data_IF_810143374747
#
_entry.id   IF_810143374747
#
_cell.length_a   1.000
_cell.length_b   1.000
_cell.length_c   1.000
_cell.angle_alpha   90.00
_cell.angle_beta   90.00
_cell.angle_gamma   90.00
#
_symmetry.space_group_name_H-M   'P 1'
#
loop_
_entity.id
_entity.type
_entity.pdbx_description
1 polymer ?
#
# COMPACT_ATOMS: atom_id res chain seq x y z
N UNK A 1 1.93 -13.56 16.67
CA UNK A 1 1.45 -12.19 16.21
C UNK A 1 0.72 -11.69 16.99
N UNK A 2 0.41 -10.85 17.96
CA UNK A 2 -0.97 -10.05 18.69
C UNK A 2 -1.66 -9.00 18.12
N UNK A 3 -2.53 -8.50 18.31
CA UNK A 3 -3.24 -7.45 17.32
C UNK A 3 -2.25 -6.32 17.59
N UNK A 4 -1.28 -6.22 18.66
CA UNK A 4 -0.77 -4.40 18.72
C UNK A 4 0.47 -4.73 17.50
N UNK A 5 1.12 -6.27 18.02
CA UNK A 5 1.92 -6.19 16.42
C UNK A 5 1.94 -5.98 15.57
N UNK A 6 0.22 -6.54 14.79
CA UNK A 6 -0.09 -6.65 13.80
C UNK A 6 -0.06 -4.79 13.43
N UNK A 7 -0.55 -3.82 14.59
CA UNK A 7 -0.49 -2.59 14.27
C UNK A 7 0.31 -1.74 14.41
N UNK A 8 1.29 -2.26 14.93
CA UNK A 8 2.48 -1.49 14.51
C UNK A 8 3.43 -1.70 13.19
N UNK A 9 3.24 -3.15 12.49
CA UNK A 9 3.72 -3.53 11.51
C UNK A 9 2.41 -3.06 10.01
N UNK A 10 1.30 -2.66 10.43
CA UNK A 10 0.26 -2.73 9.35
C UNK A 10 0.84 -1.69 8.16
N UNK A 11 1.60 -0.71 8.33
CA UNK A 11 2.08 0.32 7.66
C UNK A 11 3.27 -0.16 6.84
N UNK A 12 4.33 -0.75 7.37
CA UNK A 12 5.28 -1.20 7.10
C UNK A 12 5.15 -2.84 6.10
N UNK A 13 4.02 -2.81 6.49
CA UNK A 13 3.34 -4.18 5.64
C UNK A 13 2.54 -3.43 4.35
N UNK A 14 1.70 -2.46 4.35
CA UNK A 14 1.75 -1.84 3.49
C UNK A 14 2.20 -1.27 2.23
N UNK A 15 3.68 -0.52 3.07
CA UNK A 15 4.70 -0.46 1.81
C UNK A 15 5.92 -1.14 1.89
N UNK A 16 5.39 -2.57 1.61
CA UNK A 16 6.10 -3.78 1.49
C UNK A 16 7.65 -4.14 1.77
N UNK A 17 7.60 -3.32 2.96
CA UNK A 17 9.08 -3.35 3.84
C UNK A 17 9.34 -4.69 4.98
N UNK A 18 8.17 -5.81 4.70
CA UNK A 18 8.26 -6.68 5.67
C UNK A 18 8.75 -7.70 4.89
N UNK A 19 9.89 -8.90 5.44
CA UNK A 19 9.92 -9.83 5.33
C UNK A 19 8.65 -10.91 5.06
N UNK A 20 9.16 -11.98 3.88
CA UNK A 20 8.27 -12.49 3.62
C UNK A 20 7.05 -13.53 4.38
N UNK A 21 8.03 -13.62 5.78
CA UNK A 21 7.74 -14.53 6.77
C UNK A 21 6.64 -13.82 7.91
N UNK A 22 7.15 -12.65 7.66
CA UNK A 22 6.31 -11.42 8.98
C UNK A 22 4.81 -10.81 8.08
N UNK A 23 4.96 -10.94 6.58
CA UNK A 23 3.87 -11.16 5.81
C UNK A 23 3.00 -12.35 6.20
N UNK A 24 3.19 -13.56 5.99
CA UNK A 24 2.60 -14.81 6.23
C UNK A 24 1.85 -14.64 7.42
N UNK A 25 2.55 -14.32 8.68
CA UNK A 25 2.06 -14.28 10.08
C UNK A 25 0.95 -13.11 10.21
N UNK A 26 1.29 -12.19 9.26
CA UNK A 26 0.01 -11.20 9.41
C UNK A 26 -0.96 -11.41 8.97
N UNK A 27 -0.96 -12.60 7.66
CA UNK A 27 -2.17 -12.46 7.07
C UNK A 27 -2.75 -13.54 7.74
N UNK A 28 -2.25 -14.81 8.47
CA UNK A 28 -2.95 -15.65 8.94
C UNK A 28 -3.78 -14.87 10.18
N UNK A 29 -2.77 -13.96 10.68
CA UNK A 29 -3.63 -13.45 11.94
C UNK A 29 -5.06 -12.46 11.33
N UNK A 30 -4.68 -11.87 10.57
CA UNK A 30 -6.04 -10.95 9.71
C UNK A 30 -7.12 -12.28 9.24
N UNK A 31 -6.94 -13.45 8.93
CA UNK A 31 -8.14 -14.52 8.85
C UNK A 31 -8.46 -14.83 9.87
N UNK A 32 -7.90 -15.05 11.74
CA UNK A 32 -7.92 -15.48 12.33
C UNK A 32 -9.19 -14.22 13.23
N UNK A 33 -8.47 -13.35 13.42
CA UNK A 33 -9.06 -11.92 14.27
C UNK A 33 -9.76 -10.94 13.48
N UNK A 34 -11.35 -11.14 13.51
CA UNK A 34 -12.03 -10.36 12.97
C UNK A 34 -12.00 -9.07 13.56
N UNK A 35 -11.66 -8.68 14.75
CA UNK A 35 -11.53 -7.19 14.73
C UNK A 35 -9.90 -6.30 13.58
N UNK A 36 -8.99 -7.28 13.43
CA UNK A 36 -7.90 -7.02 12.81
C UNK A 36 -8.10 -7.11 11.26
N UNK A 37 -8.95 -8.10 10.93
CA UNK A 37 -9.62 -7.56 9.52
C UNK A 37 -10.30 -6.33 8.76
N UNK A 38 -11.20 -6.29 10.27
CA UNK A 38 -12.63 -5.25 9.85
C UNK A 38 -11.91 -3.82 9.99
N UNK A 39 -10.32 -3.31 11.05
CA UNK A 39 -9.16 -2.33 10.60
C UNK A 39 -8.83 -2.45 9.15
N UNK A 40 -8.33 -3.75 8.52
CA UNK A 40 -7.78 -3.83 7.32
C UNK A 40 -8.69 -3.14 6.45
N UNK A 41 -9.45 -3.57 6.31
CA UNK A 41 -11.07 -3.69 5.38
C UNK A 41 -11.11 -1.93 5.60
N UNK A 42 -11.30 -1.15 6.78
CA UNK A 42 -11.67 0.48 6.89
C UNK A 42 -10.12 0.94 6.21
N UNK A 43 -8.84 0.47 6.38
CA UNK A 43 -7.85 0.96 5.65
C UNK A 43 -7.41 0.84 4.79
N UNK A 44 -8.59 -0.48 4.05
CA UNK A 44 -8.48 -0.18 2.52
C UNK A 44 -9.72 0.68 1.30
N UNK A 45 -10.76 0.92 2.47
CA UNK A 45 -11.62 1.92 2.18
C UNK A 45 -10.96 3.42 1.88
N UNK A 46 -10.21 3.94 3.31
CA UNK A 46 -9.28 4.64 3.32
C UNK A 46 -8.91 5.49 2.28
N UNK A 47 -7.66 4.17 1.57
CA UNK A 47 -6.66 4.30 0.96
C UNK A 47 -7.72 4.68 -1.10
N UNK A 48 -8.83 3.91 -0.86
CA UNK A 48 -9.98 4.15 -1.81
C UNK A 48 -10.04 5.61 -2.35
N UNK A 49 -10.24 6.00 -1.12
CA UNK A 49 -10.88 7.23 -1.09
C UNK A 49 -9.59 8.64 -1.30
N UNK A 50 -8.53 8.28 -0.81
CA UNK A 50 -7.30 9.07 -0.72
C UNK A 50 -7.02 8.80 -2.46
N UNK A 51 -7.01 7.42 -2.97
CA UNK A 51 -6.76 7.66 -4.73
C UNK A 51 -7.63 8.28 -5.38
N UNK A 52 -8.87 8.70 -5.00
CA UNK A 52 -10.32 9.13 -5.69
C UNK A 52 -9.80 10.75 -5.68
N UNK A 53 -8.77 11.52 -4.61
CA UNK A 53 -8.60 12.68 -5.06
C UNK A 53 -7.64 13.17 -6.14
N UNK A 54 -8.10 14.36 -6.74
CA UNK A 54 -7.56 14.95 -7.64
C UNK A 54 -6.59 14.77 -7.72
N UNK A 55 -5.52 13.87 -8.85
CA UNK A 55 -4.39 13.80 -9.02
C UNK A 55 -3.87 15.35 -9.20
N UNK A 56 -2.37 15.93 -8.10
CA UNK A 56 -1.48 16.99 -8.24
C UNK A 56 -1.11 17.65 -9.97
N UNK A 57 -1.57 18.34 -10.44
CA UNK A 57 -1.19 19.25 -11.65
C UNK A 57 0.60 19.07 -11.68
N UNK A 58 0.76 18.11 -12.72
CA UNK A 58 2.25 17.43 -12.78
C UNK A 58 3.00 18.84 -14.13
N UNK A 59 3.82 19.12 -13.79
CA UNK A 59 4.56 20.35 -14.71
C UNK A 59 4.71 20.11 -15.93
N UNK A 60 3.64 20.70 -17.18
CA UNK A 60 4.67 20.35 -18.68
C UNK A 60 5.93 19.75 -18.50
N UNK A 61 5.76 18.65 -19.26
CA UNK A 61 7.25 17.72 -20.06
C UNK A 61 7.74 17.20 -19.13
N UNK A 62 6.86 16.66 -17.77
CA UNK A 62 7.51 16.12 -16.35
C UNK A 62 7.23 14.09 -17.17
N UNK A 63 6.42 13.76 -18.02
CA UNK A 63 5.87 12.91 -17.96
C UNK A 63 7.33 12.44 -19.45
N UNK A 64 7.00 13.23 -20.19
CA UNK A 64 8.64 13.02 -21.62
C UNK A 64 9.73 13.08 -20.73
N UNK A 65 10.24 13.77 -19.54
CA UNK A 65 11.53 13.20 -19.09
C UNK A 65 11.32 12.59 -18.71
N UNK A 66 10.17 11.40 -17.57
CA UNK A 66 10.26 10.25 -17.00
C UNK A 66 10.33 9.40 -18.62
N UNK A 67 9.37 9.39 -19.33
CA UNK A 67 9.79 8.36 -20.24
C UNK A 67 11.40 8.00 -20.78
N UNK A 68 11.75 9.45 -21.01
CA UNK A 68 13.26 9.64 -21.61
C UNK A 68 14.44 8.88 -20.98
N UNK A 69 14.13 8.90 -19.36
CA UNK A 69 14.85 8.42 -18.54
C UNK A 69 14.50 7.22 -17.90
N UNK A 70 13.71 6.72 -18.21
CA UNK A 70 12.56 4.69 -17.98
C UNK A 70 12.93 4.06 -19.30
N UNK A 71 13.14 4.93 -19.97
CA UNK A 71 13.97 3.62 -21.38
C UNK A 71 12.81 3.45 -22.39
N UNK A 72 11.51 3.69 -21.97
CA UNK A 72 10.20 3.32 -22.50
C UNK A 72 10.49 4.09 -24.41
N UNK A 73 10.39 3.04 -25.33
CA UNK A 73 10.35 3.59 -26.62
C UNK A 73 8.86 4.07 -27.02
N UNK A 74 8.54 5.08 -27.35
CA UNK A 74 7.39 5.71 -27.91
C UNK A 74 6.67 4.95 -29.07
N UNK A 75 4.82 4.60 -28.56
CA UNK A 75 4.32 3.50 -29.41
C UNK A 75 4.40 3.93 -30.73
#
# INVERSE_FOLDING_TARGET
MTCEDLRRQLVAYEDKMLSDAVCAELQRHLTECDSCQALWDDLAILRRICRSCDSPRLPEGLRRRLQARLGEPDP
#
